data_IF_374270940695
#
_entry.id   IF_374270940695
#
_cell.length_a   1.000
_cell.length_b   1.000
_cell.length_c   1.000
_cell.angle_alpha   90.00
_cell.angle_beta   90.00
_cell.angle_gamma   90.00
#
_symmetry.space_group_name_H-M   'P 1'
#
loop_
_entity.id
_entity.type
_entity.pdbx_description
1 polymer ?
#
# COMPACT_ATOMS: atom_id res chain seq x y z
N UNK A 1 -24.41 6.97 29.72
CA UNK A 1 -23.61 7.11 28.61
C UNK A 1 -23.96 5.93 27.51
N UNK A 2 -23.37 6.15 26.58
CA UNK A 2 -23.42 5.17 25.31
C UNK A 2 -23.11 3.74 26.04
N UNK A 3 -24.16 2.68 25.70
CA UNK A 3 -23.22 1.29 26.08
C UNK A 3 -22.18 1.01 24.79
N UNK A 4 -20.94 -0.02 25.22
CA UNK A 4 -20.13 -0.45 24.69
C UNK A 4 -20.70 -0.89 23.26
N UNK A 5 -21.11 -1.05 23.24
CA UNK A 5 -21.85 -1.81 21.77
C UNK A 5 -22.27 -1.00 21.09
N UNK A 6 -23.38 0.07 21.46
CA UNK A 6 -24.01 1.02 20.61
C UNK A 6 -22.84 2.23 20.06
N UNK A 7 -21.74 2.40 21.48
CA UNK A 7 -20.53 3.29 20.44
C UNK A 7 -19.60 2.15 19.45
N UNK A 8 -19.79 1.01 19.66
CA UNK A 8 -18.93 0.51 18.97
C UNK A 8 -19.42 0.66 17.33
N UNK A 9 -20.82 -0.08 17.41
CA UNK A 9 -21.96 -0.10 15.98
C UNK A 9 -21.48 1.70 15.64
N UNK A 10 -21.25 2.65 16.18
CA UNK A 10 -21.37 4.08 15.47
C UNK A 10 -20.36 4.45 15.18
N UNK A 11 -18.85 3.86 15.67
CA UNK A 11 -17.95 3.72 14.82
C UNK A 11 -17.23 3.06 14.04
N UNK A 12 -17.86 1.78 13.96
CA UNK A 12 -17.93 1.01 12.82
C UNK A 12 -18.73 1.48 11.48
N UNK A 13 -19.40 2.14 11.79
CA UNK A 13 -20.53 2.24 10.47
C UNK A 13 -19.76 3.85 10.03
N UNK A 14 -19.22 4.88 10.69
CA UNK A 14 -18.75 5.88 10.39
C UNK A 14 -17.01 5.60 9.76
N UNK A 15 -16.54 4.45 10.16
CA UNK A 15 -15.23 3.81 9.42
C UNK A 15 -15.95 3.05 7.81
N UNK A 16 -16.55 2.46 8.29
CA UNK A 16 -17.16 1.79 6.21
C UNK A 16 -17.70 3.04 5.97
N UNK A 17 -18.42 4.17 6.31
CA UNK A 17 -18.50 5.25 5.72
C UNK A 17 -17.51 6.25 5.12
N UNK A 18 -16.66 6.08 5.91
CA UNK A 18 -15.54 6.89 5.62
C UNK A 18 -14.31 6.48 4.97
N UNK A 19 -14.45 4.76 4.91
CA UNK A 19 -13.33 3.90 4.38
C UNK A 19 -13.71 3.71 2.84
N UNK A 20 -15.52 4.31 2.29
CA UNK A 20 -15.64 3.27 0.93
C UNK A 20 -15.23 4.78 -0.29
N UNK A 21 -14.01 4.68 -0.51
CA UNK A 21 -13.88 5.76 -1.47
C UNK A 21 -14.07 5.44 -2.61
N UNK A 22 -15.17 4.45 -2.94
CA UNK A 22 -15.54 4.18 -4.49
C UNK A 22 -14.96 3.29 -4.88
N UNK A 23 -15.26 2.37 -6.27
CA UNK A 23 -14.18 2.25 -7.04
C UNK A 23 -13.38 3.46 -8.13
N UNK A 24 -11.98 2.67 -8.45
CA UNK A 24 -11.30 3.46 -8.58
C UNK A 24 -11.41 4.27 -9.99
N UNK A 25 -10.88 5.72 -10.56
CA UNK A 25 -11.38 6.35 -11.58
C UNK A 25 -9.99 5.49 -12.62
N UNK A 26 -10.28 5.56 -13.79
CA UNK A 26 -9.29 4.98 -14.89
C UNK A 26 -8.12 5.97 -15.14
N UNK A 27 -7.70 7.51 -14.62
CA UNK A 27 -7.00 8.30 -14.28
C UNK A 27 -5.97 7.51 -12.66
N UNK A 28 -6.47 7.23 -11.94
CA UNK A 28 -6.25 6.85 -10.52
C UNK A 28 -5.78 5.37 -11.03
N UNK A 29 -6.48 4.68 -11.43
CA UNK A 29 -5.55 3.40 -12.03
C UNK A 29 -4.40 3.31 -12.74
N UNK A 30 -4.89 4.65 -13.68
CA UNK A 30 -3.38 4.68 -14.47
C UNK A 30 -2.02 5.26 -13.69
N UNK A 31 -2.21 6.20 -12.76
CA UNK A 31 -1.43 6.49 -12.02
C UNK A 31 -0.88 5.43 -10.78
N UNK A 32 -1.72 4.22 -10.43
CA UNK A 32 -1.27 3.10 -9.22
C UNK A 32 -0.06 2.31 -10.33
N UNK A 33 -0.69 2.06 -11.75
CA UNK A 33 0.38 0.89 -13.03
C UNK A 33 1.24 2.02 -12.69
N UNK A 34 1.82 3.57 -12.90
CA UNK A 34 3.20 3.69 -13.00
C UNK A 34 3.79 3.59 -12.16
N UNK A 35 3.05 4.04 -10.83
CA UNK A 35 3.88 3.81 -9.49
C UNK A 35 3.76 2.20 -9.40
N UNK A 36 3.48 1.44 -9.40
CA UNK A 36 3.64 0.27 -9.54
C UNK A 36 5.14 0.04 -10.27
N UNK A 37 5.75 0.31 -11.76
CA UNK A 37 6.15 0.20 -12.59
C UNK A 37 7.43 0.62 -11.66
N UNK A 38 7.46 1.71 -10.94
CA UNK A 38 8.58 2.31 -10.39
C UNK A 38 9.11 1.36 -9.11
N UNK A 39 8.14 1.29 -8.33
CA UNK A 39 8.60 0.16 -7.78
C UNK A 39 8.97 -1.19 -8.21
N UNK A 40 8.93 -1.57 -8.80
CA UNK A 40 9.14 -2.69 -9.22
C UNK A 40 10.59 -2.46 -10.02
N UNK A 41 11.00 -1.49 -10.38
CA UNK A 41 12.11 -1.15 -10.79
C UNK A 41 13.40 -1.48 -9.99
N UNK A 42 12.74 -0.02 -9.04
CA UNK A 42 13.62 0.00 -7.64
C UNK A 42 14.31 -1.36 -6.96
N UNK A 43 12.91 -1.81 -6.85
CA UNK A 43 13.03 -3.15 -6.41
C UNK A 43 13.94 -3.91 -6.81
N UNK A 44 14.06 -4.05 -8.06
CA UNK A 44 15.26 -5.08 -9.22
C UNK A 44 16.70 -4.53 -8.86
N UNK A 45 16.64 -3.02 -8.81
CA UNK A 45 18.14 -2.16 -8.10
C UNK A 45 18.44 -2.64 -7.27
N UNK A 46 17.69 -2.33 -5.89
CA UNK A 46 18.10 -3.13 -4.76
C UNK A 46 18.59 -4.45 -4.64
N UNK A 47 17.44 -5.80 -5.43
CA UNK A 47 18.22 -6.79 -4.96
C UNK A 47 19.66 -7.21 -6.09
N UNK A 48 20.12 -6.14 -7.64
CA UNK A 48 21.34 -6.16 -7.88
C UNK A 48 21.96 -5.85 -6.87
N UNK A 49 22.00 -4.29 -6.52
CA UNK A 49 22.73 -4.01 -5.69
C UNK A 49 23.08 -5.00 -4.65
N UNK A 50 22.51 -6.01 -3.90
CA UNK A 50 22.78 -7.00 -2.92
C UNK A 50 23.70 -7.89 -3.27
N UNK A 51 23.37 -8.67 -4.36
CA UNK A 51 23.82 -9.15 -5.17
C UNK A 51 25.24 -8.98 -5.37
N UNK A 52 26.18 -8.17 -6.12
CA UNK A 52 26.96 -7.42 -5.90
C UNK A 52 27.72 -6.87 -4.80
N UNK A 53 26.81 -6.65 -3.47
CA UNK A 53 27.69 -6.51 -2.43
C UNK A 53 28.00 -8.26 -1.62
N UNK A 54 27.25 -8.82 -1.89
CA UNK A 54 27.53 -10.42 -1.48
C UNK A 54 28.46 -10.85 -2.13
N UNK A 55 28.76 -10.57 -3.49
CA UNK A 55 29.75 -11.48 -4.68
C UNK A 55 31.09 -10.38 -4.14
N UNK A 56 31.18 -9.32 -3.53
CA UNK A 56 32.25 -8.38 -3.49
C UNK A 56 32.92 -9.09 -2.24
N UNK A 57 32.41 -9.26 -1.44
CA UNK A 57 32.28 -10.03 0.40
C UNK A 57 33.04 -11.23 0.66
N UNK A 58 32.64 -12.08 -0.38
CA UNK A 58 32.45 -13.32 -0.74
C UNK A 58 34.19 -14.12 -1.29
N UNK A 59 35.28 -12.63 -2.10
CA UNK A 59 36.50 -12.77 -2.17
C UNK A 59 37.10 -12.27 -1.45
#
# INVERSE_FOLDING_TARGET
MLSRELAEKYYQERIDAESWHGPYTEEELRLQKERRKKLDEYIKQNRWRHVKNNEKHAK
#
